data_IF_395903635963
#
_entry.id   IF_395903635963
#
_cell.length_a   1.000
_cell.length_b   1.000
_cell.length_c   1.000
_cell.angle_alpha   90.00
_cell.angle_beta   90.00
_cell.angle_gamma   90.00
#
_symmetry.space_group_name_H-M   'P 1'
#
loop_
_entity.id
_entity.type
_entity.pdbx_description
1 polymer ?
#
# COMPACT_ATOMS: atom_id res chain seq x y z
N UNK A 1 -6.02 12.02 -13.22
CA UNK A 1 -4.98 11.10 -13.14
C UNK A 1 -4.25 11.21 -11.60
N UNK A 2 -4.61 9.75 -11.64
CA UNK A 2 -4.62 9.70 -10.29
C UNK A 2 -2.86 9.21 -9.57
N UNK A 3 -2.14 9.91 -8.56
CA UNK A 3 -1.17 9.85 -7.92
C UNK A 3 -0.68 8.41 -8.12
N UNK A 4 0.87 8.26 -9.25
CA UNK A 4 1.06 7.28 -9.29
C UNK A 4 1.60 6.29 -7.89
N UNK A 5 1.56 5.17 -7.79
CA UNK A 5 1.80 4.14 -6.61
C UNK A 5 3.11 4.43 -7.21
N UNK A 6 4.20 4.52 -6.06
CA UNK A 6 5.46 4.76 -5.81
C UNK A 6 6.25 3.60 -6.06
N UNK A 7 6.56 3.37 -7.42
CA UNK A 7 7.66 1.88 -6.95
C UNK A 7 8.62 2.24 -5.85
N UNK A 8 8.46 1.23 -4.62
CA UNK A 8 9.09 0.91 -3.47
C UNK A 8 10.84 0.31 -4.15
N UNK A 9 11.41 -0.93 -4.79
CA UNK A 9 12.20 -1.13 -5.47
C UNK A 9 12.88 -0.12 -5.91
N UNK A 10 13.91 0.33 -4.86
CA UNK A 10 15.09 1.04 -5.27
C UNK A 10 16.48 0.50 -4.46
N UNK A 11 17.41 1.62 -4.60
CA UNK A 11 18.58 1.50 -3.54
C UNK A 11 18.78 1.47 -2.44
N UNK A 12 17.80 2.23 -1.78
CA UNK A 12 17.23 1.95 -0.36
C UNK A 12 16.58 1.11 -0.07
N UNK A 13 15.92 -0.07 1.07
CA UNK A 13 14.90 -0.38 1.68
C UNK A 13 13.68 0.36 1.73
N UNK A 14 12.89 -0.06 1.30
CA UNK A 14 11.48 1.05 1.65
C UNK A 14 11.01 0.68 3.05
N UNK A 15 11.11 1.99 4.09
CA UNK A 15 10.52 1.74 5.20
C UNK A 15 9.19 1.31 5.15
N UNK A 16 8.66 0.89 6.12
CA UNK A 16 6.96 0.68 6.56
C UNK A 16 6.06 1.37 6.14
N UNK A 17 5.89 2.65 6.87
CA UNK A 17 5.83 3.72 6.14
C UNK A 17 5.30 4.22 4.57
N UNK A 18 6.52 3.57 3.64
CA UNK A 18 6.42 4.18 2.46
C UNK A 18 5.42 2.77 1.85
N UNK A 19 5.51 1.70 2.60
CA UNK A 19 4.38 0.43 2.25
C UNK A 19 3.43 0.67 2.32
N UNK A 20 2.95 1.35 3.58
CA UNK A 20 2.06 1.80 4.25
C UNK A 20 1.10 2.72 2.87
N UNK A 21 2.09 3.68 2.73
CA UNK A 21 1.69 4.58 2.15
C UNK A 21 1.23 4.05 0.37
N UNK A 22 2.43 3.17 0.11
CA UNK A 22 1.63 2.40 -1.22
C UNK A 22 0.41 1.87 -1.07
N UNK A 23 0.40 1.31 -0.37
CA UNK A 23 -1.03 0.21 0.01
C UNK A 23 -2.40 1.06 -0.08
N UNK A 24 -2.28 2.11 0.58
CA UNK A 24 -2.89 2.98 1.04
C UNK A 24 -3.38 3.58 -0.54
N UNK A 25 -2.68 3.66 -1.19
CA UNK A 25 -2.61 4.61 -2.78
C UNK A 25 -3.45 3.31 -3.64
N UNK A 26 -3.37 2.18 -3.79
CA UNK A 26 -4.06 1.18 -3.79
C UNK A 26 -5.34 0.79 -3.55
N UNK A 27 -5.60 0.82 -2.28
CA UNK A 27 -6.81 0.63 -1.88
C UNK A 27 -8.15 1.42 -2.54
N UNK A 28 -7.49 3.11 -2.15
CA UNK A 28 -8.26 4.25 -2.85
C UNK A 28 -8.12 4.01 -4.21
N UNK A 29 -6.91 3.43 -4.79
CA UNK A 29 -7.54 3.24 -6.96
C UNK A 29 -8.70 2.21 -6.69
N UNK A 30 -8.65 0.72 -6.44
CA UNK A 30 -9.02 -0.40 -6.32
C UNK A 30 -10.90 -0.10 -5.99
N UNK A 31 -11.14 0.40 -4.60
CA UNK A 31 -12.54 1.16 -3.79
C UNK A 31 -13.26 1.74 -4.58
N UNK A 32 -12.44 3.07 -5.43
CA UNK A 32 -12.72 4.08 -5.77
C UNK A 32 -12.82 5.14 -4.58
N UNK A 33 -12.99 4.75 -3.49
CA UNK A 33 -12.92 5.57 -2.15
C UNK A 33 -11.53 6.18 -1.95
N UNK A 34 -11.72 7.84 -2.20
CA UNK A 34 -11.04 8.68 -0.85
C UNK A 34 -11.11 8.76 -0.17
N UNK A 35 -12.09 8.77 0.59
CA UNK A 35 -12.72 8.74 2.08
C UNK A 35 -13.31 7.88 1.98
N UNK A 36 -13.39 6.68 3.12
CA UNK A 36 -14.91 5.92 3.23
C UNK A 36 -15.54 6.42 4.07
N UNK A 37 -16.54 5.73 3.95
CA UNK A 37 -17.80 6.38 5.02
C UNK A 37 -17.77 5.43 6.34
N UNK A 38 -17.95 6.16 7.30
CA UNK A 38 -17.91 5.52 8.42
C UNK A 38 -18.72 3.84 8.77
N UNK A 39 -19.23 3.41 7.67
CA UNK A 39 -19.68 1.70 7.88
C UNK A 39 -18.54 1.29 7.15
N UNK A 40 -17.74 1.94 6.12
CA UNK A 40 -16.79 0.98 5.39
C UNK A 40 -15.47 1.41 5.71
N UNK A 41 -15.32 2.21 6.77
CA UNK A 41 -13.35 2.66 7.65
C UNK A 41 -12.60 1.62 7.67
N UNK A 42 -13.79 0.42 8.60
CA UNK A 42 -13.12 -0.59 8.78
C UNK A 42 -12.32 -1.62 8.08
N UNK A 43 -13.32 -1.94 6.88
CA UNK A 43 -12.82 -2.68 5.69
C UNK A 43 -12.08 -1.97 5.34
N UNK A 44 -11.96 -0.42 4.80
CA UNK A 44 -10.85 0.09 3.63
C UNK A 44 -9.46 -0.09 4.87
N UNK A 45 -9.36 -0.04 6.58
CA UNK A 45 -8.15 0.07 7.06
C UNK A 45 -7.63 -1.39 7.40
N UNK A 46 -8.41 -2.40 7.50
CA UNK A 46 -7.99 -3.39 7.32
C UNK A 46 -7.39 -3.65 5.73
N UNK A 47 -8.01 -3.74 4.91
CA UNK A 47 -7.13 -4.10 3.22
C UNK A 47 -5.93 -3.26 3.34
N UNK A 48 -5.82 -2.35 3.35
CA UNK A 48 -4.66 -1.50 3.97
C UNK A 48 -3.46 -2.16 4.81
N UNK A 49 -4.23 -2.58 5.68
CA UNK A 49 -2.87 -3.32 6.79
C UNK A 49 -2.58 -4.31 5.92
N UNK A 50 -3.53 -5.41 5.40
CA UNK A 50 -3.23 -6.87 4.47
C UNK A 50 -2.39 -6.24 3.33
N UNK A 51 -2.36 -5.42 2.86
CA UNK A 51 -1.71 -5.39 1.67
C UNK A 51 -0.24 -4.53 1.36
N UNK A 52 -0.22 -3.48 3.24
CA UNK A 52 1.06 -3.40 3.87
C UNK A 52 2.00 -4.53 3.73
N UNK A 53 1.39 -5.20 4.99
CA UNK A 53 1.86 -6.82 4.89
C UNK A 53 2.73 -7.52 4.05
N UNK A 54 1.11 -7.80 2.71
CA UNK A 54 1.81 -8.59 1.58
C UNK A 54 2.94 -8.13 0.84
N UNK A 55 3.05 -6.63 0.62
CA UNK A 55 3.91 -6.11 0.33
C UNK A 55 5.29 -5.70 0.46
N UNK A 56 5.45 -6.02 2.06
CA UNK A 56 6.56 -5.83 2.81
C UNK A 56 7.24 -7.43 2.63
N UNK A 57 6.62 -7.97 2.74
CA UNK A 57 7.13 -9.86 2.44
C UNK A 57 7.45 -9.92 1.00
N UNK A 58 7.09 -9.87 0.33
CA UNK A 58 7.26 -9.51 -1.42
C UNK A 58 8.34 -8.68 -1.39
N UNK A 59 8.82 -7.29 -0.73
CA UNK A 59 9.78 -6.68 -0.80
C UNK A 59 10.86 -7.42 -0.20
N UNK A 60 11.02 -7.96 0.95
CA UNK A 60 12.03 -8.65 1.54
C UNK A 60 12.76 -10.20 1.21
N UNK A 61 11.28 -10.43 -0.02
CA UNK A 61 11.76 -12.36 -0.32
C UNK A 61 12.30 -12.04 -1.94
N UNK A 62 12.45 -10.54 -2.45
CA UNK A 62 12.70 -10.69 -3.24
C UNK A 62 15.02 -10.07 -3.20
N UNK A 63 15.06 -10.74 -4.52
CA UNK A 63 16.43 -10.52 -4.44
C UNK A 63 16.65 -9.44 -4.96
N UNK A 64 18.13 -8.75 -4.49
CA UNK A 64 18.16 -8.02 -5.21
C UNK A 64 19.70 -8.03 -5.90
N UNK A 65 19.96 -7.86 -7.57
CA UNK A 65 20.12 -7.97 -8.61
C UNK A 65 21.37 -7.03 -8.55
#
# INVERSE_FOLDING_TARGET
MCRSIKTLRGDETAGDEEVRAAALQFVRKVSGYRKPSRANEEAFEAAVVEISAASQRLLESLQRK
#
